data_IF_275940032775
#
_entry.id   IF_275940032775
#
_cell.length_a   1.000
_cell.length_b   1.000
_cell.length_c   1.000
_cell.angle_alpha   90.00
_cell.angle_beta   90.00
_cell.angle_gamma   90.00
#
_symmetry.space_group_name_H-M   'P 1'
#
loop_
_entity.id
_entity.type
_entity.pdbx_description
1 polymer ?
#
# COMPACT_ATOMS: atom_id res chain seq x y z
N UNK A 1 9.66 -37.26 -25.51
CA UNK A 1 8.20 -36.25 -25.58
C UNK A 1 8.20 -35.13 -25.57
N UNK A 2 7.69 -34.38 -26.85
CA UNK A 2 7.53 -33.18 -26.51
C UNK A 2 6.32 -32.61 -26.16
N UNK A 3 6.33 -32.18 -24.78
CA UNK A 3 5.15 -30.97 -24.68
C UNK A 3 3.97 -30.61 -26.00
N UNK A 4 3.11 -30.75 -25.72
CA UNK A 4 2.47 -30.30 -26.68
C UNK A 4 2.20 -28.67 -26.67
N UNK A 5 3.14 -27.84 -27.03
CA UNK A 5 3.15 -26.77 -26.55
C UNK A 5 2.45 -25.84 -27.18
N UNK A 6 1.06 -26.23 -27.99
CA UNK A 6 0.10 -25.50 -28.69
C UNK A 6 -1.28 -25.43 -26.75
N UNK A 7 -1.17 -26.80 -26.56
CA UNK A 7 -2.12 -26.82 -25.10
C UNK A 7 -1.41 -26.37 -23.67
N UNK A 8 -0.06 -25.96 -23.86
CA UNK A 8 0.37 -25.58 -22.67
C UNK A 8 0.41 -23.76 -23.03
N UNK A 9 0.23 -23.36 -24.41
CA UNK A 9 -0.02 -21.81 -24.52
C UNK A 9 -1.44 -21.32 -24.76
N UNK A 10 -2.34 -22.56 -24.84
CA UNK A 10 -3.97 -22.39 -24.88
C UNK A 10 -4.17 -22.27 -23.18
N UNK A 11 -3.17 -22.64 -22.12
CA UNK A 11 -3.58 -23.27 -21.17
C UNK A 11 -2.94 -22.23 -20.37
N UNK A 12 -1.89 -21.55 -20.61
CA UNK A 12 -1.16 -20.24 -20.20
C UNK A 12 -2.20 -18.84 -20.73
N UNK A 13 -3.20 -19.11 -21.61
CA UNK A 13 -3.72 -18.46 -22.19
C UNK A 13 -5.20 -17.89 -21.75
N UNK A 14 -5.40 -19.04 -21.18
CA UNK A 14 -7.09 -18.79 -20.01
C UNK A 14 -6.18 -18.54 -18.97
N UNK A 15 -5.63 -19.26 -18.49
CA UNK A 15 -4.98 -18.66 -17.30
C UNK A 15 -4.85 -17.19 -17.09
N UNK A 16 -3.92 -16.58 -17.78
CA UNK A 16 -3.96 -15.25 -17.74
C UNK A 16 -4.92 -14.47 -18.19
N UNK A 17 -5.91 -15.20 -19.03
CA UNK A 17 -7.13 -14.30 -19.45
C UNK A 17 -8.29 -14.05 -18.00
N UNK A 18 -7.97 -14.96 -16.72
CA UNK A 18 -8.54 -15.32 -15.62
C UNK A 18 -8.00 -14.10 -14.39
N UNK A 19 -6.75 -13.53 -14.84
CA UNK A 19 -6.09 -12.69 -14.05
C UNK A 19 -7.14 -11.76 -13.42
N UNK A 20 -7.38 -11.26 -12.35
CA UNK A 20 -8.29 -10.44 -11.56
C UNK A 20 -6.28 -9.43 -10.74
N UNK A 21 -6.63 -7.88 -11.08
CA UNK A 21 -5.86 -7.41 -10.62
C UNK A 21 -6.74 -6.79 -8.95
N UNK A 22 -6.06 -6.63 -7.79
CA UNK A 22 -6.25 -5.29 -6.75
C UNK A 22 -5.19 -4.64 -6.06
N UNK A 23 -5.48 -3.33 -6.86
CA UNK A 23 -4.84 -2.20 -6.34
C UNK A 23 -5.08 -1.87 -4.65
N UNK A 24 -3.74 -2.24 -4.30
CA UNK A 24 -4.39 -1.05 -2.80
C UNK A 24 -3.16 0.75 -2.97
N UNK A 25 -4.23 1.26 -1.90
CA UNK A 25 -3.36 2.64 -1.76
C UNK A 25 -2.44 1.52 -0.34
N UNK A 26 -0.83 2.63 0.26
CA UNK A 26 -0.41 2.13 1.41
C UNK A 26 -1.11 2.73 2.37
N UNK A 27 -0.76 3.87 2.81
CA UNK A 27 -1.62 4.76 4.06
C UNK A 27 -3.00 4.34 4.18
N UNK A 28 -3.36 4.19 5.24
CA UNK A 28 -4.53 3.57 5.56
C UNK A 28 -5.52 3.08 5.41
N UNK A 29 -4.86 2.33 4.15
CA UNK A 29 -5.73 1.30 3.67
C UNK A 29 -4.97 0.05 3.88
N UNK A 30 -3.50 -0.35 3.40
CA UNK A 30 -2.93 -1.68 4.38
C UNK A 30 -2.36 -1.28 5.63
N UNK A 31 -2.12 0.00 5.59
CA UNK A 31 -1.87 0.13 7.04
C UNK A 31 -2.80 1.07 7.73
N UNK A 32 -3.07 1.10 8.92
CA UNK A 32 -3.80 1.69 10.20
C UNK A 32 -3.99 3.11 10.44
N UNK A 33 -2.67 3.44 9.95
CA UNK A 33 -2.16 5.20 9.96
C UNK A 33 -1.59 5.71 8.90
N UNK A 34 -1.63 6.77 8.80
CA UNK A 34 -0.68 7.63 7.58
C UNK A 34 0.93 7.38 7.77
N UNK A 35 1.62 6.78 7.69
CA UNK A 35 3.33 6.26 7.49
C UNK A 35 3.40 7.68 7.18
N UNK A 36 3.34 8.12 5.54
CA UNK A 36 3.87 9.35 4.78
C UNK A 36 3.79 10.50 5.00
N UNK A 37 2.73 10.82 6.41
CA UNK A 37 2.46 12.09 6.73
C UNK A 37 3.30 12.42 8.13
N UNK A 38 2.96 11.23 9.06
CA UNK A 38 4.13 11.04 9.65
C UNK A 38 5.61 11.43 9.60
N UNK A 39 6.33 10.64 8.91
CA UNK A 39 7.63 10.40 8.86
C UNK A 39 8.10 11.92 7.68
N UNK A 40 7.42 12.37 7.10
CA UNK A 40 7.88 13.48 5.83
C UNK A 40 7.29 14.42 6.88
N UNK A 41 6.13 14.88 7.73
CA UNK A 41 5.71 16.35 7.38
C UNK A 41 5.69 16.34 9.33
N UNK A 42 5.58 15.56 10.13
CA UNK A 42 5.65 15.54 11.65
C UNK A 42 7.57 15.60 12.21
N UNK A 43 7.76 14.53 11.57
CA UNK A 43 9.48 14.60 12.33
C UNK A 43 10.23 15.48 11.45
N UNK A 44 11.62 16.10 12.16
CA UNK A 44 11.93 16.14 13.63
C UNK A 44 10.70 16.90 14.84
N UNK A 45 9.68 17.72 14.46
CA UNK A 45 9.44 19.04 15.37
C UNK A 45 8.35 19.65 15.02
N UNK A 46 7.38 19.16 14.12
CA UNK A 46 5.97 19.22 13.65
C UNK A 46 4.44 18.65 13.87
N UNK A 47 4.96 18.33 15.41
CA UNK A 47 3.71 16.97 16.12
C UNK A 47 2.33 17.65 15.35
N UNK A 48 2.07 18.90 15.60
CA UNK A 48 0.60 19.17 14.89
C UNK A 48 0.19 18.94 13.57
N UNK A 49 1.10 18.40 12.69
CA UNK A 49 0.85 18.34 11.15
C UNK A 49 -0.07 16.98 11.07
N UNK A 50 -0.03 15.87 11.85
CA UNK A 50 -0.85 15.09 11.68
C UNK A 50 -1.55 14.02 12.93
N UNK A 51 -2.74 13.88 13.31
CA UNK A 51 -3.06 13.19 14.36
C UNK A 51 -2.92 12.04 14.80
N UNK A 52 -2.26 11.49 13.52
CA UNK A 52 -1.74 9.52 13.81
C UNK A 52 -0.13 10.04 14.26
N UNK A 53 0.58 10.94 14.36
CA UNK A 53 1.63 11.40 15.04
C UNK A 53 1.71 10.74 16.52
N UNK A 54 0.92 10.97 17.38
CA UNK A 54 0.16 10.74 18.41
C UNK A 54 0.89 9.20 19.21
N UNK A 55 0.20 8.46 18.06
CA UNK A 55 0.84 6.56 18.40
C UNK A 55 2.16 6.55 18.08
N UNK A 56 2.88 7.33 17.52
CA UNK A 56 4.16 7.40 17.17
C UNK A 56 5.27 7.70 18.76
N UNK A 57 4.53 8.63 19.45
CA UNK A 57 5.07 9.52 20.37
C UNK A 57 5.11 8.51 21.44
N UNK A 58 3.77 8.20 21.98
CA UNK A 58 3.25 7.10 22.65
C UNK A 58 4.03 5.30 22.61
N UNK A 59 4.34 5.47 21.42
CA UNK A 59 5.48 4.12 21.24
C UNK A 59 6.70 4.04 21.88
N UNK A 60 7.22 5.03 21.44
CA UNK A 60 8.84 5.67 21.57
C UNK A 60 9.10 6.01 23.37
N UNK A 61 7.36 6.75 23.70
CA UNK A 61 7.74 6.83 25.37
C UNK A 61 7.55 5.62 25.62
N UNK A 62 7.28 4.60 25.41
CA UNK A 62 6.85 3.38 26.20
C UNK A 62 8.04 2.48 25.55
N UNK A 63 8.87 2.39 24.92
CA UNK A 63 9.94 2.21 25.02
C UNK A 63 11.55 2.49 25.23
N UNK A 64 11.06 3.78 25.75
CA UNK A 64 12.23 5.02 26.07
C UNK A 64 13.10 5.19 24.90
N UNK A 65 12.22 5.09 23.97
CA UNK A 65 13.33 5.99 22.95
C UNK A 65 13.31 7.44 22.49
N UNK A 66 14.51 8.43 22.81
CA UNK A 66 13.96 9.43 22.94
C UNK A 66 14.63 10.16 21.05
N UNK A 67 13.75 10.49 20.03
CA UNK A 67 13.75 10.94 18.70
C UNK A 67 14.13 12.14 18.76
N UNK A 68 14.60 12.81 19.98
CA UNK A 68 15.23 14.17 20.10
C UNK A 68 16.95 13.80 19.52
N UNK A 69 17.01 12.32 20.09
CA UNK A 69 19.02 12.31 19.60
C UNK A 69 19.01 11.71 18.19
N UNK A 70 17.63 11.76 17.36
CA UNK A 70 18.45 11.27 15.96
C UNK A 70 18.79 13.00 14.97
N UNK A 71 19.53 12.66 14.92
CA UNK A 71 20.24 13.96 14.14
C UNK A 71 19.35 14.05 12.69
N UNK A 72 18.48 14.33 12.62
CA UNK A 72 17.96 15.08 11.32
C UNK A 72 18.79 16.64 10.85
N UNK A 73 19.56 16.14 9.82
CA UNK A 73 20.05 16.83 8.85
C UNK A 73 19.22 17.96 8.02
N UNK A 74 18.00 18.48 8.43
CA UNK A 74 17.33 19.07 7.44
C UNK A 74 17.90 20.11 6.30
N UNK A 75 17.93 19.89 5.19
CA UNK A 75 18.41 20.81 4.14
C UNK A 75 16.78 21.96 3.82
N UNK A 76 17.59 23.00 3.99
CA UNK A 76 16.40 24.41 4.05
C UNK A 76 14.86 24.08 2.93
N UNK A 77 13.86 23.83 3.84
CA UNK A 77 12.63 24.17 3.49
C UNK A 77 11.45 22.84 2.94
N UNK A 78 12.39 21.81 2.85
CA UNK A 78 11.54 21.20 2.17
C UNK A 78 11.64 19.92 3.41
N UNK A 79 10.47 19.27 3.36
CA UNK A 79 10.17 18.01 4.73
C UNK A 79 11.45 16.98 3.91
N UNK A 80 11.51 16.15 5.29
CA UNK A 80 12.45 15.47 5.26
C UNK A 80 12.11 13.90 4.19
N UNK A 81 12.47 13.46 3.41
CA UNK A 81 12.18 12.07 2.45
C UNK A 81 11.58 10.78 3.78
N UNK A 82 10.82 10.20 3.98
CA UNK A 82 10.44 9.15 4.52
C UNK A 82 12.06 8.52 4.49
N UNK A 83 12.12 7.98 3.33
CA UNK A 83 13.41 7.03 3.26
C UNK A 83 14.54 7.58 4.08
N UNK A 84 15.03 9.09 4.03
CA UNK A 84 16.45 9.50 5.07
C UNK A 84 15.17 9.31 6.50
N UNK A 85 14.26 9.47 6.86
CA UNK A 85 13.90 9.02 8.31
C UNK A 85 14.45 7.85 8.87
N UNK A 86 13.61 6.92 8.33
CA UNK A 86 13.41 5.79 8.44
C UNK A 86 15.11 5.18 8.28
N UNK A 87 16.12 5.63 7.69
CA UNK A 87 17.60 5.39 7.66
C UNK A 87 18.19 6.12 8.97
N UNK A 88 17.86 7.27 9.36
CA UNK A 88 18.38 7.77 10.72
C UNK A 88 17.64 6.91 11.95
N UNK A 89 16.48 6.68 12.21
CA UNK A 89 15.77 5.84 13.07
C UNK A 89 16.55 4.68 13.08
N UNK A 90 16.64 3.96 11.99
CA UNK A 90 17.74 2.60 12.21
C UNK A 90 18.46 2.71 12.25
N UNK A 91 19.49 3.91 12.26
CA UNK A 91 21.15 3.28 12.84
C UNK A 91 21.01 3.96 14.24
N UNK A 92 19.96 4.90 14.41
CA UNK A 92 19.84 5.36 16.51
C UNK A 92 19.27 3.99 16.96
N UNK A 93 18.30 3.24 16.57
CA UNK A 93 17.06 2.22 17.75
C UNK A 93 17.52 0.60 17.12
N UNK A 94 18.35 0.45 15.78
CA UNK A 94 18.22 -0.67 15.21
C UNK A 94 17.29 -1.59 14.27
N UNK A 95 17.22 -2.22 13.60
CA UNK A 95 16.62 -2.28 12.15
C UNK A 95 15.27 -3.44 13.60
N UNK A 96 15.69 -4.32 14.10
CA UNK A 96 14.63 -5.09 14.80
C UNK A 96 13.65 -4.30 15.74
N UNK A 97 14.41 -2.70 16.37
CA UNK A 97 13.14 -2.00 17.25
C UNK A 97 12.34 -1.08 16.14
N UNK A 98 13.22 -0.54 14.79
CA UNK A 98 12.42 -0.34 13.69
C UNK A 98 11.26 -1.29 13.14
N UNK A 99 11.30 -2.49 13.08
CA UNK A 99 10.79 -3.33 12.51
C UNK A 99 9.39 -3.28 13.47
N UNK A 100 9.60 -3.69 15.40
CA UNK A 100 8.96 -3.81 16.12
C UNK A 100 8.06 -2.30 15.73
N UNK A 101 8.36 -1.26 16.00
CA UNK A 101 7.47 0.12 15.76
C UNK A 101 6.87 0.11 14.60
N UNK A 102 7.23 -0.44 13.28
CA UNK A 102 6.53 -0.35 12.10
C UNK A 102 5.37 -1.69 12.33
N UNK A 103 5.35 -2.41 12.66
CA UNK A 103 4.58 -3.53 13.18
C UNK A 103 3.52 -3.02 13.97
N UNK A 104 3.93 -2.65 15.31
CA UNK A 104 2.48 -1.99 16.18
C UNK A 104 1.66 -0.68 15.70
N UNK A 105 2.77 0.32 15.03
CA UNK A 105 2.12 1.43 15.37
C UNK A 105 1.35 1.45 13.96
N UNK A 106 1.95 1.00 12.53
CA UNK A 106 1.42 1.25 11.66
C UNK A 106 0.94 0.17 10.64
N UNK A 107 1.04 -1.21 11.32
CA UNK A 107 0.37 -2.22 10.86
C UNK A 107 -1.01 -2.75 11.28
N UNK A 108 -0.83 -2.00 12.75
CA UNK A 108 -1.51 -2.58 13.81
C UNK A 108 -1.43 -4.00 14.01
N UNK A 109 -0.05 -4.16 14.39
CA UNK A 109 -0.06 -5.53 15.25
C UNK A 109 -0.28 -6.98 14.67
N UNK A 110 0.77 -7.90 14.88
CA UNK A 110 0.81 -9.46 14.31
C UNK A 110 -0.58 -9.92 14.00
N UNK A 111 -1.34 -9.85 14.92
CA UNK A 111 -2.77 -10.09 14.42
C UNK A 111 -3.43 -9.95 13.09
N UNK A 112 -3.72 -8.62 13.27
CA UNK A 112 -3.54 -8.16 11.65
C UNK A 112 -2.94 -8.29 10.14
N UNK A 113 -1.77 -8.26 10.91
CA UNK A 113 -0.80 -8.92 9.81
C UNK A 113 -0.77 -9.89 9.36
N UNK A 114 -1.08 -10.81 9.56
CA UNK A 114 -1.59 -12.55 9.90
C UNK A 114 -3.03 -12.67 9.45
N UNK A 115 -3.87 -11.78 9.32
CA UNK A 115 -5.12 -11.98 9.29
C UNK A 115 -5.38 -11.09 7.33
N UNK A 116 -4.31 -10.25 7.53
CA UNK A 116 -4.29 -9.84 5.79
C UNK A 116 -3.50 -10.92 4.90
N UNK A 117 -2.80 -11.16 5.60
CA UNK A 117 -1.50 -12.51 4.85
C UNK A 117 -2.61 -13.40 4.62
N UNK A 118 -3.25 -14.22 5.54
CA UNK A 118 -3.95 -15.26 5.48
C UNK A 118 -4.97 -14.46 3.87
N UNK A 119 -5.73 -14.00 4.35
CA UNK A 119 -6.80 -13.19 2.93
C UNK A 119 -6.38 -13.32 1.77
N UNK A 120 -5.22 -12.51 1.71
CA UNK A 120 -4.23 -12.29 0.36
C UNK A 120 -4.28 -13.44 -0.33
N UNK A 121 -3.56 -14.88 0.68
CA UNK A 121 -3.39 -15.99 0.43
C UNK A 121 -4.21 -16.87 -0.07
N UNK A 122 -5.55 -16.62 0.49
CA UNK A 122 -6.84 -17.33 -0.41
C UNK A 122 -7.10 -16.34 -1.25
N UNK A 123 -7.28 -15.40 -1.83
CA UNK A 123 -7.09 -14.28 -3.07
C UNK A 123 -6.33 -15.03 -4.25
N UNK A 124 -5.02 -14.89 -3.61
CA UNK A 124 -4.39 -15.70 -4.73
C UNK A 124 -4.42 -16.74 -5.01
N UNK A 125 -4.82 -17.80 -4.43
CA UNK A 125 -5.32 -19.02 -4.81
C UNK A 125 -6.53 -19.02 -5.79
N UNK A 126 -7.46 -17.86 -5.78
CA UNK A 126 -8.32 -17.94 -6.30
C UNK A 126 -7.85 -17.27 -7.89
N UNK A 127 -6.84 -17.01 -8.29
CA UNK A 127 -6.09 -16.28 -9.30
C UNK A 127 -6.24 -14.46 -9.64
N UNK A 128 -6.02 -14.13 -7.89
CA UNK A 128 -5.75 -12.73 -7.92
C UNK A 128 -4.32 -12.05 -7.94
N UNK A 129 -4.04 -11.52 -8.51
CA UNK A 129 -3.01 -10.52 -8.22
C UNK A 129 -2.88 -9.15 -7.48
N UNK A 130 -1.92 -8.99 -6.85
CA UNK A 130 -1.93 -7.39 -5.79
C UNK A 130 -1.01 -6.59 -6.71
N UNK A 131 -1.24 -5.28 -6.31
CA UNK A 131 -0.22 -3.98 -6.31
C UNK A 131 -0.42 -3.16 -5.11
N UNK A 132 0.46 -2.31 -4.99
CA UNK A 132 0.45 -0.87 -4.41
C UNK A 132 0.45 0.42 -5.09
N UNK A 133 -0.63 1.24 -5.30
CA UNK A 133 -0.07 2.44 -5.79
C UNK A 133 -0.23 3.85 -4.28
N UNK A 134 0.75 4.20 -4.22
CA UNK A 134 0.80 4.98 -3.38
C UNK A 134 1.10 6.13 -3.76
N UNK A 135 -0.19 7.46 -2.80
CA UNK A 135 0.65 8.92 -3.13
C UNK A 135 1.91 9.30 -2.29
N UNK A 136 2.38 8.58 -1.63
CA UNK A 136 3.69 8.68 -0.88
C UNK A 136 5.03 8.02 -1.72
N UNK A 137 6.04 7.88 -1.29
CA UNK A 137 7.33 7.40 -2.45
C UNK A 137 7.27 5.87 -1.83
N UNK A 138 7.45 5.34 -3.60
CA UNK A 138 7.47 3.64 -3.64
C UNK A 138 8.79 3.27 -2.97
N UNK A 139 9.88 3.74 -3.00
CA UNK A 139 11.07 2.73 -2.23
C UNK A 139 11.18 2.88 -0.92
N UNK A 140 10.22 4.29 -0.06
CA UNK A 140 10.10 4.08 1.41
C UNK A 140 8.66 2.67 1.70
N UNK A 141 8.28 2.61 0.99
CA UNK A 141 6.65 1.35 0.62
C UNK A 141 7.67 0.09 0.84
N UNK A 142 8.33 -0.21 -0.07
CA UNK A 142 9.73 -1.21 0.42
C UNK A 142 10.33 -1.64 0.95
N UNK A 143 11.21 -0.25 1.74
CA UNK A 143 11.60 -0.51 2.61
C UNK A 143 10.82 -1.01 4.42
N UNK A 144 9.58 -0.48 4.42
CA UNK A 144 8.36 -0.56 5.48
C UNK A 144 8.05 -2.24 5.13
N UNK A 145 8.00 -2.48 3.90
CA UNK A 145 7.72 -3.68 4.28
C UNK A 145 8.14 -5.28 4.35
N UNK A 146 9.95 -4.15 4.68
CA UNK A 146 10.98 -5.31 5.13
C UNK A 146 10.23 -6.00 6.37
N UNK A 147 9.46 -4.73 7.13
CA UNK A 147 9.08 -5.05 8.61
C UNK A 147 8.03 -6.44 8.62
N UNK A 148 7.23 -6.33 7.53
CA UNK A 148 5.85 -7.24 7.43
C UNK A 148 6.33 -8.70 5.95
N UNK A 149 7.20 -9.66 6.52
CA UNK A 149 7.93 -10.37 5.52
C UNK A 149 6.82 -11.37 4.95
N UNK A 150 5.59 -11.79 6.09
CA UNK A 150 4.24 -12.18 5.27
C UNK A 150 3.70 -11.48 3.82
N UNK A 151 3.54 -10.38 3.91
CA UNK A 151 3.05 -9.84 2.68
C UNK A 151 3.73 -9.81 1.56
N UNK A 152 5.13 -10.42 1.45
CA UNK A 152 6.43 -9.67 0.65
C UNK A 152 5.72 -11.21 -0.75
N UNK A 153 5.23 -11.85 -0.61
CA UNK A 153 5.09 -12.82 -1.67
C UNK A 153 4.03 -12.09 -2.75
N UNK A 154 3.03 -11.50 -2.54
CA UNK A 154 2.30 -10.40 -2.52
C UNK A 154 2.52 -9.10 -3.01
N UNK A 155 3.18 -8.78 -2.81
CA UNK A 155 3.62 -7.86 -3.46
C UNK A 155 4.96 -7.47 -3.45
N UNK A 156 5.69 -8.00 -4.59
CA UNK A 156 7.15 -7.91 -5.59
C UNK A 156 7.43 -6.56 -5.90
N UNK A 157 8.37 -6.04 -5.96
CA UNK A 157 9.13 -4.75 -6.03
C UNK A 157 8.54 -4.28 -7.48
N UNK A 158 8.15 -4.95 -8.39
CA UNK A 158 7.65 -4.74 -9.73
C UNK A 158 6.34 -4.30 -9.70
N UNK A 159 5.48 -4.80 -8.68
CA UNK A 159 4.27 -4.33 -7.93
C UNK A 159 4.26 -3.20 -7.11
N UNK A 160 4.86 -2.52 -7.18
CA UNK A 160 4.71 -1.09 -5.77
C UNK A 160 5.28 0.30 -7.09
N UNK A 161 4.07 0.81 -7.03
CA UNK A 161 4.47 1.91 -7.61
C UNK A 161 4.06 3.26 -6.87
N UNK A 162 4.12 4.41 -7.42
CA UNK A 162 4.17 5.99 -7.18
C UNK A 162 3.27 6.53 -8.29
N UNK A 163 2.34 7.57 -7.47
CA UNK A 163 1.90 8.14 -8.22
C UNK A 163 2.74 9.34 -9.16
N UNK A 164 3.89 9.42 -9.22
CA UNK A 164 4.60 10.44 -9.51
C UNK A 164 5.23 9.32 -10.56
N UNK A 165 5.54 7.92 -11.02
CA UNK A 165 6.15 7.16 -11.76
C UNK A 165 4.60 7.30 -13.14
N UNK A 166 3.17 7.85 -13.04
CA UNK A 166 2.88 7.74 -13.54
C UNK A 166 3.14 8.73 -14.75
N UNK A 167 2.72 8.00 -16.19
CA UNK A 167 3.34 9.02 -17.72
C UNK A 167 1.74 9.30 -18.00
N UNK A 168 0.60 9.56 -17.22
CA UNK A 168 -0.23 10.37 -16.88
C UNK A 168 -0.60 11.38 -16.39
N UNK A 169 -0.73 12.50 -16.76
CA UNK A 169 -0.87 13.85 -16.22
C UNK A 169 -2.24 14.37 -15.79
N UNK A 170 -2.70 14.12 -14.47
CA UNK A 170 -4.38 14.19 -14.08
C UNK A 170 -4.02 14.54 -12.63
N UNK A 171 -4.94 15.78 -12.15
CA UNK A 171 -4.90 16.41 -10.88
C UNK A 171 -5.49 15.49 -9.97
N UNK A 172 -5.91 14.40 -9.70
CA UNK A 172 -6.66 13.55 -8.79
C UNK A 172 -5.77 12.46 -8.64
N UNK A 173 -5.05 12.26 -7.45
CA UNK A 173 -4.34 10.96 -7.12
C UNK A 173 -4.80 9.70 -7.76
N UNK A 174 -6.20 9.64 -7.19
CA UNK A 174 -6.88 8.21 -7.04
C UNK A 174 -6.89 7.93 -8.67
N UNK A 175 -7.28 8.88 -9.57
CA UNK A 175 -7.49 9.33 -10.97
C UNK A 175 -5.92 8.66 -11.58
N UNK A 176 -4.91 8.95 -10.96
CA UNK A 176 -3.86 8.54 -11.18
C UNK A 176 -3.48 6.99 -11.02
N UNK A 177 -3.78 6.81 -9.69
CA UNK A 177 -4.04 5.75 -9.31
C UNK A 177 -4.41 4.20 -9.88
N UNK A 178 -5.92 4.81 -10.34
CA UNK A 178 -7.02 3.90 -11.66
C UNK A 178 -6.04 3.74 -12.82
N UNK A 179 -5.35 4.79 -12.87
CA UNK A 179 -4.60 4.36 -15.03
C UNK A 179 -3.06 4.06 -14.63
N UNK A 180 -2.29 3.78 -13.76
CA UNK A 180 -1.26 3.34 -13.12
C UNK A 180 -1.18 1.40 -13.22
N UNK A 181 -2.85 1.22 -12.31
CA UNK A 181 -3.03 -0.06 -12.17
C UNK A 181 -3.34 -0.67 -13.55
N UNK A 182 -3.94 0.39 -14.38
CA UNK A 182 -4.55 -0.25 -16.07
C UNK A 182 -2.77 -0.60 -16.59
N UNK A 183 -2.10 0.08 -16.52
CA UNK A 183 -0.36 0.09 -17.05
C UNK A 183 0.52 -1.23 -16.14
N UNK A 184 0.13 -1.15 -14.79
CA UNK A 184 0.64 -2.20 -13.99
C UNK A 184 0.24 -3.92 -14.84
N UNK A 185 -1.28 -3.92 -14.94
CA UNK A 185 -1.84 -5.09 -15.56
C UNK A 185 -3.02 -4.57 -16.42
N UNK A 186 -2.70 -4.44 -18.02
CA UNK A 186 -3.77 -4.00 -19.13
C UNK A 186 -4.25 -5.31 -19.77
N UNK A 187 -3.82 -6.03 -18.98
CA UNK A 187 -4.54 -7.88 -19.57
C UNK A 187 -5.63 -8.83 -18.28
N UNK A 188 -5.86 -8.19 -17.23
CA UNK A 188 -6.63 -8.54 -16.38
C UNK A 188 -7.43 -8.50 -16.91
N UNK A 189 -8.61 -9.37 -16.47
CA UNK A 189 -10.27 -9.56 -16.67
C UNK A 189 -10.99 -8.94 -15.63
N UNK A 190 -10.08 -7.87 -14.59
CA UNK A 190 -10.91 -7.44 -13.54
C UNK A 190 -9.77 -6.23 -12.80
N UNK A 191 -10.28 -5.23 -12.73
CA UNK A 191 -9.09 -4.28 -11.54
C UNK A 191 -9.88 -4.02 -10.95
N UNK A 192 -9.54 -3.97 -9.51
CA UNK A 192 -10.49 -3.10 -8.50
C UNK A 192 -9.57 -2.65 -7.51
N UNK A 193 -9.69 -0.86 -7.07
CA UNK A 193 -8.90 0.09 -6.68
C UNK A 193 -9.54 -0.23 -4.78
N UNK A 194 -8.17 -0.22 -4.23
CA UNK A 194 -8.76 -0.05 -3.01
C UNK A 194 -8.07 1.01 -1.90
N UNK A 195 -9.00 2.26 -1.35
CA UNK A 195 -8.23 3.30 -1.45
C UNK A 195 -9.38 3.92 -0.42
N UNK A 196 -8.55 4.47 0.76
CA UNK A 196 -9.17 5.33 1.87
C UNK A 196 -9.22 6.78 1.56
N UNK A 197 -8.88 7.42 0.36
CA UNK A 197 -8.80 8.94 0.32
C UNK A 197 -10.10 8.87 -0.88
N UNK A 198 -10.89 7.47 -1.75
CA UNK A 198 -11.93 7.92 -2.81
C UNK A 198 -13.11 8.51 -2.65
N UNK A 199 -13.66 9.16 -0.97
CA UNK A 199 -14.59 10.04 -0.73
C UNK A 199 -14.31 11.74 -0.47
N UNK A 200 -12.62 11.47 -1.02
CA UNK A 200 -12.32 12.80 -0.57
C UNK A 200 -11.33 13.40 -1.84
N UNK A 201 -11.10 12.55 -2.53
CA UNK A 201 -10.09 12.45 -4.07
C UNK A 201 -11.14 11.31 -4.83
N UNK A 202 -12.24 11.08 -5.18
CA UNK A 202 -12.84 10.39 -6.28
C UNK A 202 -12.31 10.85 -8.01
N UNK A 203 -12.07 9.29 -8.47
CA UNK A 203 -11.29 9.33 -9.57
C UNK A 203 -12.42 9.75 -10.51
N UNK A 204 -12.21 10.14 -12.04
CA UNK A 204 -12.77 10.40 -12.61
C UNK A 204 -13.40 9.53 -13.58
N UNK A 205 -14.70 9.42 -13.60
CA UNK A 205 -15.30 8.33 -14.12
C UNK A 205 -15.05 7.94 -15.39
N UNK A 206 -14.75 9.07 -16.05
CA UNK A 206 -13.65 8.35 -17.63
C UNK A 206 -12.50 7.78 -17.41
N UNK A 207 -11.85 7.95 -16.39
CA UNK A 207 -10.85 7.27 -16.55
C UNK A 207 -11.01 5.44 -15.56
N UNK A 208 -11.98 5.48 -14.49
CA UNK A 208 -12.46 4.25 -14.37
C UNK A 208 -12.86 3.61 -15.26
N UNK A 209 -13.81 4.20 -16.33
CA UNK A 209 -14.70 3.24 -17.50
C UNK A 209 -13.35 3.06 -19.03
N UNK A 210 -12.14 4.24 -18.85
CA UNK A 210 -11.51 3.52 -20.23
C UNK A 210 -10.37 2.80 -19.71
N UNK A 211 -10.12 2.71 -18.47
CA UNK A 211 -8.79 2.26 -17.57
C UNK A 211 -9.69 0.44 -17.26
N UNK A 212 -11.21 0.34 -17.12
CA UNK A 212 -11.77 -0.69 -16.76
C UNK A 212 -11.43 -1.63 -15.48
N UNK A 213 -11.43 0.05 -14.83
CA UNK A 213 -11.22 -0.16 -12.86
C UNK A 213 -12.27 -0.19 -12.28
N UNK A 214 -12.84 -1.00 -12.19
CA UNK A 214 -13.43 -0.58 -10.55
C UNK A 214 -13.24 -0.35 -9.15
N UNK A 215 -13.98 0.62 -8.14
CA UNK A 215 -13.38 1.39 -7.42
C UNK A 215 -14.02 0.97 -5.88
N UNK A 216 -13.58 0.06 -5.01
CA UNK A 216 -14.16 -0.30 -3.36
C UNK A 216 -13.89 0.86 -2.88
N UNK A 217 -15.09 1.77 -2.43
CA UNK A 217 -14.68 3.14 -1.11
C UNK A 217 -15.80 2.80 -0.13
N UNK A 218 -15.33 1.27 0.60
CA UNK A 218 -16.19 0.93 1.92
C UNK A 218 -15.12 1.46 2.98
N UNK A 219 -14.28 1.41 2.54
CA UNK A 219 -13.00 2.30 3.34
C UNK A 219 -13.34 3.70 3.95
N UNK A 220 -13.40 3.93 5.47
CA UNK A 220 -13.69 5.43 6.26
C UNK A 220 -12.05 6.27 5.80
N UNK A 221 -12.00 7.46 5.34
CA UNK A 221 -10.76 8.32 5.43
C UNK A 221 -9.97 8.35 6.53
N UNK A 222 -8.84 8.15 6.57
CA UNK A 222 -7.93 8.01 7.34
C UNK A 222 -8.35 7.00 8.26
N UNK A 223 -9.06 6.12 8.33
CA UNK A 223 -9.62 5.08 9.37
C UNK A 223 -8.77 4.08 9.50
N UNK A 224 -9.29 3.07 10.08
CA UNK A 224 -8.10 1.48 10.79
C UNK A 224 -8.37 0.59 9.47
N UNK A 225 -7.35 1.56 8.13
CA UNK A 225 -7.51 0.41 7.40
C UNK A 225 -7.90 -0.59 6.85
N UNK A 226 -7.81 -1.90 6.44
CA UNK A 226 -8.53 -3.07 6.12
C UNK A 226 -8.68 -3.73 7.18
N UNK A 227 -9.51 -4.45 7.47
CA UNK A 227 -10.56 -4.97 8.94
C UNK A 227 -11.15 -6.30 8.04
N UNK A 228 -11.77 -7.39 8.48
CA UNK A 228 -12.93 -8.02 8.47
C UNK A 228 -13.57 -7.72 7.31
N UNK A 229 -14.63 -6.70 7.65
CA UNK A 229 -15.52 -6.41 7.15
C UNK A 229 -15.37 -5.49 5.79
N UNK A 230 -14.31 -4.78 5.44
CA UNK A 230 -14.19 -4.29 3.94
C UNK A 230 -13.56 -5.96 3.35
N UNK A 231 -12.82 -6.44 4.04
CA UNK A 231 -12.07 -7.32 3.40
C UNK A 231 -13.04 -8.59 2.76
N UNK A 232 -14.23 -8.38 3.59
CA UNK A 232 -15.52 -9.41 2.86
C UNK A 232 -16.20 -8.90 1.79
N UNK A 233 -16.40 -7.17 1.62
CA UNK A 233 -16.80 -6.41 0.55
C UNK A 233 -16.18 -6.72 -0.02
N UNK A 234 -14.93 -6.50 0.00
CA UNK A 234 -14.11 -6.26 -1.21
C UNK A 234 -14.24 -8.16 -2.04
N UNK A 235 -14.48 -9.35 -1.30
CA UNK A 235 -14.54 -10.02 -1.66
C UNK A 235 -15.84 -10.47 -2.38
N UNK A 236 -17.13 -9.60 -2.05
CA UNK A 236 -18.11 -9.21 -3.23
C UNK A 236 -17.88 -8.91 -4.12
N UNK A 237 -17.40 -7.69 -3.89
CA UNK A 237 -16.92 -6.90 -5.40
C UNK A 237 -16.47 -7.85 -6.58
N UNK A 238 -15.12 -8.62 -5.86
CA UNK A 238 -13.97 -9.33 -7.17
C UNK A 238 -15.17 -10.56 -7.58
N UNK A 239 -15.94 -11.08 -7.18
CA UNK A 239 -17.05 -11.95 -7.35
C UNK A 239 -17.99 -11.23 -8.58
N UNK A 240 -18.27 -9.76 -8.51
CA UNK A 240 -18.42 -9.63 -9.65
C UNK A 240 -17.18 -9.66 -11.42
N UNK A 241 -16.85 -9.89 -11.10
CA UNK A 241 -15.87 -9.73 -12.31
C UNK A 241 -15.72 -11.32 -13.21
N UNK A 242 -15.66 -10.82 -14.13
CA UNK A 242 -15.81 -12.53 -15.32
C UNK A 242 -14.64 -13.39 -15.19
#
# INVERSE_FOLDING_TARGET
MPEDRRALREALKRQRQRTILVGFDFDCTLTIRHFYKVFAWCLPFNTDAHPHYEALLDWCKEHELDLSEVQFTTGAGRGVEPDVVLALLDRSVGEDKLHELLREVFFGGAERINAIASWLQQLSRSGAEFAIVTAGISTSVLRVLNAVPEWQPFFPSDRIWDVQQSRHSVQSVSTSKVLLLRDICPKASGILLVDDSLQKDPPFEWACSGAKVAVFDGLPYEGPGLQEDPMRAIEVELAKFP
#
